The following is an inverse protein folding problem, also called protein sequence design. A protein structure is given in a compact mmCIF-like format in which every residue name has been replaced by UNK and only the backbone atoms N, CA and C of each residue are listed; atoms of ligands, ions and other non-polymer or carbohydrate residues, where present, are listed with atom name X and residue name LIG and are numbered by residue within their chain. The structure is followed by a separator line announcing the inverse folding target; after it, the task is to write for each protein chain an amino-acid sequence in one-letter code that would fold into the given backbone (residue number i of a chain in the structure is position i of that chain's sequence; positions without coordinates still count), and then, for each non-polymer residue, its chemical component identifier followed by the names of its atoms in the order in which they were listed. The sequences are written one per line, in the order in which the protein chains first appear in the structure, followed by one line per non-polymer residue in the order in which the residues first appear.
data_IF_617834372339
#
_entry.id   IF_617834372339
#
_cell.length_a   1.000
_cell.length_b   1.000
_cell.length_c   1.000
_cell.angle_alpha   90.00
_cell.angle_beta   90.00
_cell.angle_gamma   90.00
#
_symmetry.space_group_name_H-M   'P 1'
#
loop_
_entity.id
_entity.type
_entity.pdbx_description
1 polymer ?
#
# COMPACT_ATOMS: atom_id res chain seq x y z
N UNK A 1 -12.46 -11.89 0.29
CA UNK A 1 -10.97 -11.48 0.19
C UNK A 1 -10.12 -11.56 -0.84
N UNK A 2 -9.75 -10.74 -1.79
CA UNK A 2 -8.71 -10.82 -2.93
C UNK A 2 -7.23 -11.05 -2.72
N UNK A 3 -6.35 -11.15 -3.15
CA UNK A 3 -5.04 -11.14 -3.47
C UNK A 3 -4.68 -9.57 -4.10
N UNK A 4 -4.17 -9.06 -3.61
CA UNK A 4 -3.48 -7.62 -4.28
C UNK A 4 -2.28 -7.59 -4.01
N UNK A 5 -1.60 -7.77 -5.24
CA UNK A 5 0.23 -7.74 -5.42
C UNK A 5 0.58 -6.35 -5.05
N UNK A 6 1.34 -6.32 -4.90
CA UNK A 6 2.92 -5.07 -4.35
C UNK A 6 3.67 -4.88 -5.91
N UNK A 7 3.92 -3.46 -6.26
CA UNK A 7 5.49 -3.54 -6.83
C UNK A 7 5.95 -2.07 -6.07
N UNK A 8 7.16 -2.48 -5.22
CA UNK A 8 7.50 -1.52 -4.29
C UNK A 8 8.79 -1.47 -5.20
N UNK A 9 9.06 0.36 -5.02
CA UNK A 9 10.40 0.86 -6.27
C UNK A 9 11.19 2.27 -5.46
N UNK A 10 12.52 1.44 -5.53
CA UNK A 10 13.20 2.54 -4.65
C UNK A 10 14.94 2.53 -5.22
N UNK A 11 15.15 3.69 -5.29
CA UNK A 11 16.56 3.39 -6.12
C UNK A 11 16.19 3.69 -7.46
N UNK A 12 15.16 3.49 -8.08
CA UNK A 12 15.01 3.13 -9.58
C UNK A 12 15.10 1.88 -9.81
N UNK A 13 14.99 0.49 -8.92
CA UNK A 13 14.60 -0.80 -9.15
C UNK A 13 13.24 -1.18 -8.27
N UNK A 14 12.37 -2.12 -8.81
CA UNK A 14 11.77 -2.89 -7.78
C UNK A 14 12.32 -3.55 -7.17
N UNK A 15 11.83 -3.60 -5.19
CA UNK A 15 12.60 -3.92 -4.06
C UNK A 15 11.64 -4.41 -3.30
N UNK A 16 11.91 -5.40 -2.50
CA UNK A 16 11.23 -5.11 -0.61
C UNK A 16 11.85 -4.73 -0.27
N UNK A 17 11.61 -4.66 1.22
CA UNK A 17 11.98 -3.65 2.22
C UNK A 17 11.50 -3.70 3.37
N UNK A 18 12.35 -3.52 4.27
CA UNK A 18 11.63 -4.02 5.81
C UNK A 18 11.26 -2.67 6.26
N UNK A 19 9.99 -2.49 6.51
CA UNK A 19 9.10 -1.79 7.46
C UNK A 19 9.92 -1.06 8.04
N UNK A 20 9.72 0.41 8.43
CA UNK A 20 10.70 1.53 9.16
C UNK A 20 11.94 1.35 9.40
N UNK A 21 12.48 0.70 7.92
CA UNK A 21 14.01 0.84 8.22
C UNK A 21 14.43 1.99 6.75
N UNK A 22 13.19 2.94 6.03
CA UNK A 22 13.34 3.66 5.09
C UNK A 22 13.84 4.75 5.46
N UNK A 23 15.20 5.31 5.17
CA UNK A 23 16.35 6.92 5.57
C UNK A 23 15.86 7.39 4.38
N UNK A 24 15.68 8.89 4.31
CA UNK A 24 15.68 9.55 3.22
C UNK A 24 17.46 10.00 3.51
N UNK A 25 18.14 10.55 4.54
CA UNK A 25 19.66 10.21 4.10
C UNK A 25 20.31 9.02 4.07
N UNK A 26 21.00 9.63 2.74
CA UNK A 26 21.35 8.60 1.83
C UNK A 26 20.94 7.94 1.18
N UNK A 27 19.46 7.75 0.88
CA UNK A 27 18.44 7.11 0.17
C UNK A 27 18.80 5.45 0.69
N UNK A 28 18.79 5.02 1.51
CA UNK A 28 18.95 3.78 2.24
C UNK A 28 17.71 3.52 3.23
N UNK A 29 17.65 1.99 2.41
CA UNK A 29 17.10 1.02 3.50
C UNK A 29 17.28 -0.58 3.47
N UNK A 30 16.70 -1.44 4.57
CA UNK A 30 16.82 -2.80 4.78
C UNK A 30 16.56 -3.63 3.95
N UNK A 31 17.41 -3.80 2.58
CA UNK A 31 16.54 -4.61 1.49
C UNK A 31 16.58 -6.10 1.75
N UNK A 32 15.40 -6.62 1.17
CA UNK A 32 14.67 -8.11 1.45
C UNK A 32 15.15 -8.35 0.07
N UNK A 33 14.76 -8.03 -0.81
CA UNK A 33 14.83 -8.56 -2.04
C UNK A 33 15.19 -7.65 -3.33
N UNK A 34 16.07 -7.18 -3.90
CA UNK A 34 16.40 -6.24 -5.37
C UNK A 34 16.20 -7.23 -6.90
N UNK A 35 15.08 -6.61 -7.26
CA UNK A 35 14.93 -7.29 -8.50
C UNK A 35 15.93 -7.15 -9.75
N UNK A 36 15.86 -8.01 -10.41
CA UNK A 36 17.06 -7.91 -11.89
C UNK A 36 15.82 -7.86 -12.86
N UNK A 37 14.26 -7.56 -12.67
CA UNK A 37 13.08 -7.11 -13.77
C UNK A 37 13.14 -5.91 -13.20
N UNK A 38 12.30 -5.60 -14.65
CA UNK A 38 11.45 -4.15 -14.50
C UNK A 38 10.60 -4.18 -13.56
N UNK A 39 9.79 -2.44 -13.29
CA UNK A 39 8.37 -2.86 -12.84
C UNK A 39 7.00 -3.08 -13.94
N UNK A 40 7.46 -2.94 -15.49
CA UNK A 40 6.62 -3.51 -16.29
C UNK A 40 6.50 -5.20 -16.44
N UNK A 41 7.80 -5.77 -15.80
CA UNK A 41 7.82 -7.41 -15.78
C UNK A 41 6.45 -7.72 -15.00
N UNK A 42 6.69 -7.13 -13.64
CA UNK A 42 5.56 -7.19 -12.78
C UNK A 42 4.14 -7.10 -13.02
N UNK A 43 4.16 -6.04 -13.73
CA UNK A 43 2.60 -5.35 -14.03
C UNK A 43 1.94 -6.06 -15.35
N UNK A 44 3.10 -6.91 -15.99
CA UNK A 44 2.62 -7.89 -17.17
C UNK A 44 1.99 -9.39 -16.73
N UNK A 45 2.70 -9.76 -15.40
CA UNK A 45 2.53 -10.79 -14.85
C UNK A 45 1.56 -10.68 -14.35
N UNK A 46 0.83 -9.63 -13.37
CA UNK A 46 -0.22 -9.32 -12.56
C UNK A 46 -1.78 -8.93 -13.69
N UNK A 47 -1.11 -8.66 -14.85
CA UNK A 47 -2.12 -8.53 -15.82
C UNK A 47 -2.40 -9.74 -16.53
N UNK A 48 -1.29 -10.83 -17.01
CA UNK A 48 -1.58 -12.29 -17.55
C UNK A 48 -2.49 -13.21 -16.04
N UNK A 49 -2.21 -12.95 -14.84
CA UNK A 49 -3.11 -13.72 -14.13
C UNK A 49 -4.35 -12.68 -13.59
N UNK A 50 -4.59 -11.65 -14.08
CA UNK A 50 -6.09 -10.98 -14.07
C UNK A 50 -6.46 -10.48 -12.56
N UNK A 51 -4.66 -10.48 -11.67
CA UNK A 51 -4.90 -9.41 -10.62
C UNK A 51 -5.26 -7.88 -10.39
N UNK A 52 -6.41 -7.77 -10.07
CA UNK A 52 -6.57 -5.67 -10.39
C UNK A 52 -6.47 -5.57 -8.52
N UNK A 53 -5.79 -4.17 -8.32
CA UNK A 53 -6.21 -3.38 -7.62
C UNK A 53 -4.94 -3.47 -6.52
N UNK A 54 -3.81 -4.13 -7.13
CA UNK A 54 -2.38 -4.32 -6.78
C UNK A 54 -2.25 -2.78 -6.83
N UNK A 55 -0.79 -2.51 -5.89
CA UNK A 55 -0.60 -1.33 -5.69
C UNK A 55 1.44 -1.23 -5.83
N UNK A 56 1.74 0.16 -6.62
CA UNK A 56 2.79 0.48 -6.92
C UNK A 56 3.08 1.95 -5.58
N UNK A 57 4.35 1.51 -5.14
CA UNK A 57 4.41 2.47 -4.34
C UNK A 57 6.30 3.05 -4.26
N UNK A 58 6.33 4.37 -4.60
CA UNK A 58 7.71 4.93 -4.97
C UNK A 58 8.02 4.97 -3.67
N UNK A 59 9.24 4.74 -2.95
CA UNK A 59 9.93 4.77 -2.11
C UNK A 59 10.88 6.24 -1.78
N UNK A 60 11.16 6.45 -3.07
CA UNK A 60 12.11 7.61 -2.86
C UNK A 60 11.16 9.15 -2.63
N UNK A 61 11.86 10.48 -1.45
CA UNK A 61 10.92 11.73 -1.92
C UNK A 61 11.04 12.02 -2.71
N UNK A 62 10.34 13.28 -3.55
CA UNK A 62 10.36 13.85 -4.48
C UNK A 62 11.73 14.88 -4.74
N UNK A 63 12.57 15.51 -3.90
CA UNK A 63 13.92 15.33 -3.84
C UNK A 63 14.86 14.69 -3.65
N UNK A 64 14.77 13.15 -4.04
CA UNK A 64 15.67 12.09 -3.78
C UNK A 64 16.61 12.75 -5.87
N UNK A 65 17.90 12.18 -5.59
CA UNK A 65 18.48 12.22 -6.58
C UNK A 65 17.73 10.67 -7.75
N UNK A 66 16.95 10.03 -6.87
CA UNK A 66 16.59 9.03 -8.00
C UNK A 66 15.11 8.78 -7.88
N UNK A 67 14.45 9.51 -7.82
CA UNK A 67 13.29 10.39 -7.87
C UNK A 67 12.63 10.17 -9.44
N UNK A 68 13.41 10.25 -10.38
CA UNK A 68 13.22 10.15 -11.76
C UNK A 68 13.08 8.77 -11.68
N UNK A 69 14.12 8.17 -11.89
CA UNK A 69 13.93 6.85 -12.59
C UNK A 69 12.82 5.93 -11.18
N UNK A 70 12.59 6.27 -10.17
CA UNK A 70 11.67 5.19 -9.59
C UNK A 70 10.96 5.60 -10.14
N UNK A 71 10.02 6.92 -10.55
CA UNK A 71 9.28 7.61 -11.27
C UNK A 71 8.51 7.19 -12.73
N UNK A 72 10.16 6.72 -13.23
CA UNK A 72 10.29 6.13 -14.83
C UNK A 72 9.99 4.43 -14.91
N UNK A 73 10.27 4.18 -13.27
CA UNK A 73 9.79 2.46 -13.47
C UNK A 73 8.20 2.17 -13.00
N UNK A 74 7.94 3.49 -12.47
CA UNK A 74 5.94 3.20 -12.21
C UNK A 74 5.55 3.51 -13.36
N UNK A 75 6.00 4.59 -13.91
CA UNK A 75 5.24 4.67 -15.54
C UNK A 75 5.11 4.07 -16.50
N UNK A 76 6.00 2.55 -16.38
CA UNK A 76 6.52 1.90 -17.10
C UNK A 76 5.46 0.32 -16.65
N UNK A 77 5.48 0.53 -15.18
CA UNK A 77 4.41 -0.46 -14.57
C UNK A 77 2.68 -0.49 -15.36
N UNK A 78 3.08 1.15 -15.02
CA UNK A 78 1.08 1.80 -15.52
C UNK A 78 0.86 1.67 -16.67
N UNK A 79 1.37 1.53 -17.96
CA UNK A 79 1.49 1.62 -18.97
C UNK A 79 1.41 -0.03 -19.62
N UNK A 80 2.33 -0.85 -19.04
CA UNK A 80 1.78 -2.41 -19.09
C UNK A 80 0.90 -2.73 -18.67
N UNK A 81 -0.12 -1.92 -17.48
CA UNK A 81 -0.93 -2.68 -16.99
C UNK A 81 -2.37 -1.45 -16.45
N UNK A 82 -2.57 -0.75 -18.07
CA UNK A 82 -3.66 0.36 -17.71
C UNK A 82 -5.04 -0.15 -17.33
N UNK A 83 -5.45 0.57 -15.87
CA UNK A 83 -6.26 0.10 -14.68
C UNK A 83 -6.18 -0.79 -14.72
N UNK A 84 -5.06 -1.20 -13.79
CA UNK A 84 -5.15 -2.70 -13.63
C UNK A 84 -4.52 -2.09 -11.97
N UNK A 85 -3.42 -1.59 -11.60
CA UNK A 85 -3.21 -1.21 -10.27
C UNK A 85 -3.17 0.22 -10.21
N UNK A 86 -2.43 0.50 -8.29
CA UNK A 86 -2.66 1.81 -7.68
C UNK A 86 -1.52 2.52 -7.90
N UNK A 87 -1.40 3.95 -7.72
CA UNK A 87 0.09 4.05 -7.62
C UNK A 87 0.11 5.52 -6.26
N UNK A 88 0.87 5.22 -5.58
CA UNK A 88 1.10 5.68 -4.07
C UNK A 88 2.73 6.27 -4.07
N UNK A 89 3.35 6.99 -2.88
CA UNK A 89 4.67 7.81 -2.78
C UNK A 89 4.43 9.29 -3.41
N UNK A 90 4.32 9.70 -2.54
CA UNK A 90 4.40 11.50 -2.90
C UNK A 90 3.30 11.87 -3.56
N UNK A 91 2.12 11.19 -3.57
CA UNK A 91 1.23 12.06 -4.53
C UNK A 91 0.04 12.84 -3.82
N UNK A 92 -0.39 14.11 -4.45
CA UNK A 92 -1.12 15.52 -4.13
C UNK A 92 -1.65 15.89 -5.38
N UNK A 93 -2.52 17.13 -5.36
CA UNK A 93 -3.46 17.15 -6.45
C UNK A 93 -2.22 17.86 -7.72
N UNK A 94 -1.05 17.78 -7.49
CA UNK A 94 -0.30 18.14 -8.78
C UNK A 94 0.30 17.28 -9.41
N UNK A 95 0.22 16.41 -9.26
CA UNK A 95 0.50 15.03 -9.92
C UNK A 95 -0.26 13.71 -9.99
N UNK A 96 -1.52 13.96 -9.49
CA UNK A 96 -2.58 12.98 -9.67
C UNK A 96 -3.05 12.50 -10.70
N UNK A 97 -3.45 13.23 -11.53
CA UNK A 97 -3.93 13.75 -12.50
C UNK A 97 -2.98 13.10 -13.74
N UNK A 98 -1.97 13.26 -13.68
CA UNK A 98 -1.06 12.60 -14.35
C UNK A 98 -0.41 11.00 -14.41
N UNK A 99 -0.62 10.55 -13.15
CA UNK A 99 -0.52 9.27 -12.90
C UNK A 99 -1.98 8.67 -13.13
N UNK A 100 -2.89 9.22 -13.22
CA UNK A 100 -4.17 8.59 -13.59
C UNK A 100 -4.30 8.58 -15.19
N UNK A 101 -3.67 9.08 -15.45
CA UNK A 101 -3.30 9.40 -17.42
C UNK A 101 -2.81 8.87 -17.84
N UNK A 102 -1.65 8.05 -16.84
CA UNK A 102 -0.70 7.22 -17.25
C UNK A 102 -1.15 6.31 -17.01
N UNK A 103 -2.23 5.32 -16.56
CA UNK A 103 -3.06 4.51 -16.60
C UNK A 103 -2.89 3.72 -15.38
N UNK A 104 -2.88 4.29 -14.28
CA UNK A 104 -3.36 4.45 -12.79
C UNK A 104 -4.87 3.77 -12.50
N UNK A 105 -5.56 2.83 -12.04
CA UNK A 105 -6.70 3.10 -11.37
C UNK A 105 -6.95 3.76 -10.53
N UNK A 106 -6.58 4.03 -9.68
CA UNK A 106 -6.45 4.60 -8.30
C UNK A 106 -5.12 5.51 -7.85
N UNK A 107 -5.04 6.32 -7.36
CA UNK A 107 -3.85 7.30 -6.54
C UNK A 107 -4.35 6.58 -5.20
N UNK A 108 -3.11 6.73 -4.57
CA UNK A 108 -2.86 6.08 -2.89
C UNK A 108 -2.31 7.65 -2.42
N UNK A 109 -2.86 7.77 -1.01
CA UNK A 109 -2.36 9.10 -0.64
C UNK A 109 -2.60 8.93 1.09
N UNK A 110 -1.20 9.47 1.40
CA UNK A 110 -1.14 9.34 3.00
C UNK A 110 -1.16 10.59 3.47
N UNK A 111 0.56 11.58 3.75
CA UNK A 111 1.13 12.56 3.94
C UNK A 111 0.83 13.70 3.93
N UNK A 112 -0.36 13.44 2.21
CA UNK A 112 -0.62 14.88 2.03
C UNK A 112 -1.99 15.25 2.92
N UNK A 113 -2.38 14.55 3.12
CA UNK A 113 -3.72 14.12 4.17
C UNK A 113 -3.77 14.52 5.51
N UNK A 114 -2.69 13.78 5.95
CA UNK A 114 -2.19 13.31 7.16
C UNK A 114 -0.90 14.63 7.36
N UNK A 115 -1.20 16.02 8.25
CA UNK A 115 -0.32 17.00 8.47
C UNK A 115 -0.52 17.52 9.58
N UNK A 116 1.22 17.42 10.26
CA UNK A 116 1.01 18.08 11.86
C UNK A 116 -0.01 17.09 12.79
N UNK A 117 0.30 15.78 12.51
CA UNK A 117 -0.56 14.44 13.73
C UNK A 117 -2.20 15.11 13.06
N UNK A 118 -2.29 15.52 12.31
CA UNK A 118 -3.88 15.00 11.78
C UNK A 118 -4.13 15.13 11.01
N UNK A 119 -5.81 15.01 10.82
CA UNK A 119 -6.55 15.24 9.31
C UNK A 119 -6.75 16.38 8.75
N UNK A 120 -5.79 16.98 7.22
CA UNK A 120 -6.26 18.38 6.96
C UNK A 120 -7.55 17.90 5.82
N UNK A 121 -8.59 18.04 6.25
CA UNK A 121 -10.22 17.44 5.33
C UNK A 121 -10.14 19.16 4.23
N UNK A 122 -9.29 20.18 4.28
CA UNK A 122 -8.69 20.97 3.14
C UNK A 122 -7.75 20.48 2.06
N UNK A 123 -6.96 19.52 2.91
CA UNK A 123 -6.12 19.06 1.74
C UNK A 123 -6.50 17.57 0.97
N UNK A 124 -7.91 16.74 2.10
CA UNK A 124 -8.44 15.95 1.37
C UNK A 124 -9.37 16.16 0.09
N UNK A 125 -10.01 17.39 0.54
CA UNK A 125 -10.76 18.29 -0.13
C UNK A 125 -10.30 18.41 -1.76
N UNK A 126 -8.85 19.16 -1.71
CA UNK A 126 -8.44 18.79 -2.92
C UNK A 126 -8.33 17.88 -3.24
N UNK A 127 -7.38 16.71 -2.38
CA UNK A 127 -7.55 15.48 -3.36
C UNK A 127 -8.30 14.58 -4.09
N UNK A 128 -9.55 15.17 -3.74
CA UNK A 128 -11.00 14.67 -4.37
C UNK A 128 -11.25 15.30 -5.71
N UNK A 129 -10.51 16.83 -5.38
CA UNK A 129 -11.08 17.11 -6.82
C UNK A 129 -10.15 17.13 -7.62
N UNK A 130 -9.14 17.16 -7.16
CA UNK A 130 -8.13 16.34 -8.29
C UNK A 130 -7.99 14.77 -9.25
N UNK A 131 -8.59 14.12 -8.14
CA UNK A 131 -8.26 13.00 -8.84
C UNK A 131 -9.94 12.12 -8.89
N UNK A 132 -10.82 12.41 -8.37
CA UNK A 132 -11.94 11.99 -8.29
C UNK A 132 -11.75 11.28 -7.07
N UNK A 133 -12.94 11.28 -6.50
CA UNK A 133 -13.39 9.95 -4.67
C UNK A 133 -13.23 8.85 -5.51
N UNK A 134 -13.95 8.64 -6.48
CA UNK A 134 -13.71 7.03 -7.17
C UNK A 134 -12.46 6.35 -7.77
N UNK A 135 -11.48 7.60 -8.29
CA UNK A 135 -9.88 7.31 -7.66
C UNK A 135 -9.12 7.08 -6.68
N UNK A 136 -9.81 7.58 -5.86
CA UNK A 136 -9.01 7.80 -4.64
C UNK A 136 -8.76 7.04 -3.42
N UNK A 137 -7.15 5.95 -3.16
CA UNK A 137 -7.23 5.10 -1.92
C UNK A 137 -6.42 6.19 -0.79
N UNK A 138 -7.01 5.98 0.21
CA UNK A 138 -6.78 6.32 1.41
C UNK A 138 -5.54 5.16 2.15
N UNK A 139 -4.11 5.54 2.32
CA UNK A 139 -3.63 4.91 2.89
C UNK A 139 -3.71 5.27 4.45
N UNK A 140 -3.85 4.55 5.27
CA UNK A 140 -3.96 5.01 6.74
C UNK A 140 -3.32 3.03 7.33
N UNK A 141 -1.64 3.32 6.82
CA UNK A 141 -0.35 2.70 7.64
C UNK A 141 -0.28 3.46 9.22
N UNK A 142 -0.58 2.17 10.02
CA UNK A 142 -0.61 2.33 11.59
C UNK A 142 0.23 1.58 12.10
N UNK A 143 0.46 1.78 13.25
CA UNK A 143 1.51 1.54 14.24
C UNK A 143 0.43 1.30 15.62
N UNK A 144 0.80 -0.09 16.30
CA UNK A 144 0.26 -0.21 17.78
C UNK A 144 0.84 0.71 19.19
N UNK A 145 0.25 1.57 19.48
CA UNK A 145 0.27 2.94 20.65
C UNK A 145 -0.84 1.87 21.79
N UNK A 146 -0.18 1.22 23.37
CA UNK A 146 -1.15 0.77 23.73
C UNK A 146 -1.88 -0.32 23.27
N UNK A 147 -3.23 0.16 23.27
CA UNK A 147 -4.06 -0.80 23.01
C UNK A 147 -4.59 -0.30 21.66
N UNK A 148 -4.48 0.40 21.06
CA UNK A 148 -4.93 1.39 20.18
C UNK A 148 -3.70 1.38 18.49
N UNK A 149 -4.32 1.52 17.09
CA UNK A 149 -3.88 1.57 16.72
C UNK A 149 -4.03 2.81 15.53
N UNK A 150 -3.05 3.73 15.86
CA UNK A 150 -2.73 5.35 14.79
C UNK A 150 -2.07 4.90 13.69
N UNK A 151 -2.37 5.83 12.68
CA UNK A 151 -1.61 6.55 11.92
C UNK A 151 -0.60 7.09 11.75
N UNK A 152 0.50 6.51 11.03
CA UNK A 152 1.77 7.43 10.92
C UNK A 152 1.83 7.79 9.45
N UNK A 153 3.05 8.95 9.81
CA UNK A 153 3.11 9.75 8.78
C UNK A 153 4.89 9.38 8.56
N UNK A 154 5.21 10.29 7.46
CA UNK A 154 6.94 10.40 7.35
C UNK A 154 7.76 8.65 7.25
N UNK A 155 7.21 8.40 6.55
CA UNK A 155 7.75 7.16 6.43
C UNK A 155 7.34 6.02 7.86
N UNK A 156 6.51 6.66 8.29
CA UNK A 156 6.33 5.59 9.37
C UNK A 156 6.57 5.62 10.83
N UNK A 157 7.07 7.00 10.83
CA UNK A 157 8.19 7.12 11.73
C UNK A 157 7.71 8.46 12.74
N UNK A 158 5.93 8.93 12.27
CA UNK A 158 5.80 9.77 13.12
C UNK A 158 3.79 9.30 13.01
N UNK A 159 4.00 9.35 14.69
CA UNK A 159 2.49 9.08 15.17
C UNK A 159 1.98 10.07 14.85
N UNK A 160 0.32 10.14 14.12
CA UNK A 160 -0.86 11.09 14.50
C UNK A 160 -1.21 11.11 15.50
N UNK A 161 -2.49 11.56 15.71
CA UNK A 161 -3.92 12.04 17.19
C UNK A 161 -4.38 10.85 16.53
N UNK A 162 -4.44 10.80 15.30
CA UNK A 162 -5.68 10.02 14.34
C UNK A 162 -5.52 8.34 14.47
N UNK A 163 -6.45 7.94 15.54
CA UNK A 163 -6.96 6.46 15.95
C UNK A 163 -7.54 6.02 15.01
N UNK A 164 -7.14 4.69 14.24
CA UNK A 164 -7.96 3.89 13.16
C UNK A 164 -9.26 3.05 13.97
N UNK A 165 -10.60 3.84 13.69
CA UNK A 165 -11.32 3.16 14.28
C UNK A 165 -12.58 3.40 12.95
N UNK A 166 -13.54 2.49 13.23
CA UNK A 166 -15.03 2.17 12.36
C UNK A 166 -15.26 3.87 12.06
N UNK A 167 -15.65 4.41 12.89
CA UNK A 167 -15.54 5.67 12.97
C UNK A 167 -15.00 6.64 11.87
N UNK A 168 -13.69 6.15 12.22
CA UNK A 168 -12.87 7.12 11.17
C UNK A 168 -12.99 6.85 9.71
N UNK A 169 -12.59 5.80 9.74
CA UNK A 169 -13.17 5.14 8.64
C UNK A 169 -14.78 5.32 7.83
N UNK A 170 -15.25 5.34 8.43
CA UNK A 170 -16.94 5.78 8.08
C UNK A 170 -16.78 7.14 7.46
N UNK A 171 -16.06 7.91 8.09
CA UNK A 171 -16.05 9.79 7.55
C UNK A 171 -15.21 9.54 6.56
N UNK A 172 -13.87 8.88 6.76
CA UNK A 172 -13.14 9.09 5.36
C UNK A 172 -13.50 8.57 4.21
N UNK A 173 -14.52 7.36 4.12
CA UNK A 173 -15.30 6.45 3.51
C UNK A 173 -16.16 7.86 2.20
N UNK A 174 -16.43 8.90 2.83
CA UNK A 174 -17.33 9.87 2.05
C UNK A 174 -16.11 10.43 1.38
N UNK A 175 -15.49 10.52 1.01
CA UNK A 175 -14.04 10.96 -0.04
C UNK A 175 -13.33 9.88 -0.28
N UNK A 176 -13.37 8.49 -0.45
CA UNK A 176 -12.56 7.21 -1.24
C UNK A 176 -13.22 6.60 -1.65
N UNK A 177 -12.59 5.45 -2.32
CA UNK A 177 -13.35 4.18 -2.95
C UNK A 177 -12.68 3.30 -2.29
N UNK A 178 -11.39 3.48 -1.42
CA UNK A 178 -10.63 2.36 -1.07
C UNK A 178 -9.78 2.68 0.17
N UNK A 179 -9.81 1.61 0.94
CA UNK A 179 -8.23 1.47 2.39
C UNK A 179 -7.52 0.48 2.00
N UNK A 180 -5.73 1.66 1.96
CA UNK A 180 -4.79 0.58 2.15
C UNK A 180 -4.55 0.57 3.66
N UNK A 181 -4.05 -0.34 4.67
CA UNK A 181 -4.03 -0.39 5.89
C UNK A 181 -2.39 -1.10 5.77
N UNK A 182 -1.56 -0.59 6.05
CA UNK A 182 -0.50 -1.22 5.93
C UNK A 182 0.02 -1.43 7.70
N UNK A 183 -0.01 -2.91 8.17
CA UNK A 183 0.07 -3.12 9.68
C UNK A 183 1.91 -2.76 10.62
N UNK A 184 2.34 -1.21 10.01
CA UNK A 184 3.77 -0.95 10.20
C UNK A 184 4.84 -1.60 11.17
N UNK A 185 4.07 -2.08 12.49
CA UNK A 185 5.23 -2.99 13.19
C UNK A 185 5.34 -4.64 12.85
N UNK A 186 4.49 -5.02 11.50
CA UNK A 186 5.66 -6.40 11.56
C UNK A 186 5.40 -6.51 9.92
N UNK A 187 5.22 -5.32 9.09
CA UNK A 187 6.02 -5.41 7.74
C UNK A 187 6.93 -5.42 7.70
N UNK A 188 7.32 -6.16 6.36
CA UNK A 188 8.70 -7.18 6.04
C UNK A 188 9.02 -7.88 7.09
N UNK A 189 8.62 -8.20 8.17
CA UNK A 189 9.58 -9.36 9.06
C UNK A 189 9.01 -10.89 8.96
N UNK A 190 7.25 -10.71 8.47
CA UNK A 190 6.95 -12.14 7.90
C UNK A 190 6.50 -12.99 9.27
N UNK A 191 6.41 -12.08 10.46
CA UNK A 191 6.04 -12.49 11.61
C UNK A 191 4.81 -12.78 12.11
N UNK A 192 3.89 -12.70 11.07
CA UNK A 192 2.50 -12.85 11.72
C UNK A 192 1.60 -11.34 11.37
N UNK A 193 0.41 -11.36 11.52
CA UNK A 193 -0.86 -10.47 11.46
C UNK A 193 -0.63 -10.02 12.41
N UNK A 194 -1.04 -8.62 12.58
CA UNK A 194 -1.95 -7.98 13.95
C UNK A 194 -3.29 -8.09 13.77
N UNK A 195 -3.39 -9.33 14.48
CA UNK A 195 -4.88 -10.18 14.57
C UNK A 195 -5.68 -9.09 14.95
N UNK A 196 -5.56 -8.28 16.10
CA UNK A 196 -6.47 -7.66 16.69
C UNK A 196 -6.53 -6.28 15.47
N UNK A 197 -5.98 -5.73 14.94
CA UNK A 197 -6.21 -4.63 13.71
C UNK A 197 -6.73 -5.62 12.40
N UNK A 198 -6.61 -6.59 12.11
CA UNK A 198 -7.40 -8.04 11.06
C UNK A 198 -9.05 -7.74 11.43
N UNK A 199 -9.35 -7.62 12.60
CA UNK A 199 -10.77 -8.26 13.26
C UNK A 199 -11.10 -6.81 13.63
N UNK A 200 -10.47 -6.00 13.56
CA UNK A 200 -11.41 -4.14 13.28
C UNK A 200 -11.67 -3.40 11.96
N UNK A 201 -10.70 -4.62 10.84
CA UNK A 201 -10.81 -4.05 9.45
C UNK A 201 -12.09 -5.01 8.99
N UNK A 202 -12.58 -5.98 10.04
CA UNK A 202 -13.33 -7.16 9.17
C UNK A 202 -14.66 -6.50 10.08
N UNK A 203 -14.56 -5.63 10.91
CA UNK A 203 -16.05 -4.78 11.30
C UNK A 203 -16.66 -3.82 10.44
N UNK A 204 -15.45 -3.15 9.81
CA UNK A 204 -16.36 -2.09 8.66
C UNK A 204 -16.90 -2.77 7.34
N UNK A 205 -17.84 -2.13 7.26
CA UNK A 205 -18.62 -2.26 5.88
C UNK A 205 -19.11 -1.41 5.13
N UNK A 206 -18.11 -1.03 4.53
CA UNK A 206 -18.03 0.52 3.97
C UNK A 206 -17.20 -0.16 2.76
N UNK A 207 -16.88 0.65 2.44
CA UNK A 207 -15.64 0.64 0.88
C UNK A 207 -14.54 -0.65 1.42
N UNK A 208 -14.07 -0.94 0.12
CA UNK A 208 -12.74 -2.05 0.05
C UNK A 208 -11.95 -2.06 0.94
N UNK A 209 -11.13 -2.65 1.41
CA UNK A 209 -10.22 -2.31 2.25
C UNK A 209 -9.21 -3.67 2.56
N UNK A 210 -8.20 -3.47 2.02
CA UNK A 210 -6.63 -3.93 1.64
C UNK A 210 -5.77 -3.66 2.73
N UNK A 211 -5.33 -5.43 3.45
CA UNK A 211 -4.29 -5.27 4.54
C UNK A 211 -2.48 -5.72 4.03
N UNK A 212 -2.05 -4.99 4.38
CA UNK A 212 -0.68 -5.43 4.25
C UNK A 212 0.36 -5.42 5.51
N UNK A 213 1.35 -6.35 5.33
CA UNK A 213 1.87 -6.66 6.68
C UNK A 213 2.01 -7.43 7.33
N UNK A 214 3.48 -8.32 7.53
CA UNK A 214 3.56 -9.30 8.55
C UNK A 214 3.41 -10.68 7.90
N UNK A 215 2.33 -11.13 7.12
CA UNK A 215 2.29 -12.39 5.86
C UNK A 215 3.56 -12.84 6.11
N UNK A 216 3.89 -14.07 6.35
CA UNK A 216 4.91 -15.33 6.16
C UNK A 216 4.21 -16.58 5.65
N UNK A 217 3.46 -16.61 6.03
CA UNK A 217 3.05 -17.76 5.54
C UNK A 217 1.41 -18.47 4.63
N UNK A 218 1.28 -19.23 4.12
CA UNK A 218 -0.15 -19.37 3.59
C UNK A 218 -1.01 -19.54 5.05
N UNK A 219 -0.95 -19.95 6.34
CA UNK A 219 -1.47 -20.11 7.47
C UNK A 219 -1.69 -18.65 8.26
N UNK A 220 -1.21 -17.37 7.75
CA UNK A 220 -0.86 -16.03 8.48
C UNK A 220 -2.43 -15.74 7.24
N UNK A 221 -2.46 -16.20 6.06
CA UNK A 221 -3.38 -15.92 5.34
C UNK A 221 -4.85 -16.29 5.70
N UNK A 222 -5.23 -17.46 5.98
CA UNK A 222 -5.99 -18.27 6.52
C UNK A 222 -6.21 -17.58 7.94
N UNK A 223 -5.45 -16.90 8.56
CA UNK A 223 -5.45 -16.18 10.05
C UNK A 223 -6.26 -14.71 9.57
N UNK A 224 -6.11 -14.49 8.79
CA UNK A 224 -6.35 -12.86 8.31
C UNK A 224 -7.68 -12.83 7.72
N UNK A 225 -7.90 -13.91 6.93
CA UNK A 225 -9.30 -14.31 6.42
C UNK A 225 -10.32 -14.85 7.51
N UNK A 226 -9.36 -15.49 8.72
CA UNK A 226 -10.87 -15.90 9.53
C UNK A 226 -10.80 -14.40 10.74
N UNK A 227 -10.08 -13.81 10.94
CA UNK A 227 -10.07 -12.81 11.65
C UNK A 227 -10.74 -11.73 11.01
N UNK A 228 -10.58 -11.12 9.83
CA UNK A 228 -11.60 -10.62 9.06
C UNK A 228 -13.08 -10.87 8.93
N UNK A 229 -13.41 -12.22 8.70
CA UNK A 229 -14.77 -12.80 8.30
C UNK A 229 -14.43 -12.90 7.02
N UNK A 230 -13.30 -12.93 6.45
CA UNK A 230 -13.17 -12.62 4.74
C UNK A 230 -13.59 -11.39 3.98
N UNK A 231 -14.19 -10.69 4.77
CA UNK A 231 -14.30 -8.92 4.11
C UNK A 231 -12.60 -8.09 3.28
N UNK A 232 -11.70 -8.42 3.94
CA UNK A 232 -10.79 -7.58 4.05
C UNK A 232 -9.73 -8.34 2.69
N UNK A 233 -9.30 -7.53 1.99
CA UNK A 233 -8.27 -8.31 0.48
C UNK A 233 -6.51 -8.49 1.61
N UNK A 234 -5.80 -8.67 0.80
CA UNK A 234 -4.47 -8.95 1.46
C UNK A 234 -3.47 -8.52 0.42
N UNK A 235 -2.53 -7.95 0.65
CA UNK A 235 -1.08 -7.78 0.14
C UNK A 235 -0.03 -8.69 0.87
N UNK A 236 0.52 -9.33 -0.02
CA UNK A 236 1.79 -10.24 0.74
C UNK A 236 2.96 -9.58 -0.73
N UNK A 237 4.21 -9.18 0.33
CA UNK A 237 5.63 -8.57 -0.23
C UNK A 237 6.59 -9.76 -0.62
N UNK A 238 7.48 -9.47 0.42
CA UNK A 238 8.92 -10.21 0.66
C UNK A 238 8.30 -11.35 1.19
N UNK A 239 7.64 -12.41 1.76
CA UNK A 239 6.64 -13.69 1.73
C UNK A 239 6.96 -14.20 0.51
N UNK A 240 6.59 -13.85 -0.52
CA UNK A 240 6.48 -14.25 -2.19
C UNK A 240 7.48 -14.77 -2.69
N UNK A 241 7.19 -16.31 -3.31
CA UNK A 241 8.61 -16.43 -4.05
C UNK A 241 8.89 -15.77 -5.51
N UNK A 242 8.36 -14.81 -5.36
CA UNK A 242 8.21 -13.79 -6.58
C UNK A 242 9.42 -12.72 -6.67
N UNK A 243 9.96 -12.74 -4.81
CA UNK A 243 10.91 -11.78 -4.28
C UNK A 243 11.07 -12.55 -3.48
N UNK A 244 11.86 -14.15 -3.87
CA UNK A 244 12.54 -15.11 -2.70
C UNK A 244 12.21 -15.33 -1.58
N UNK A 245 11.27 -15.13 -1.22
CA UNK A 245 10.39 -15.92 -0.07
C UNK A 245 9.98 -17.26 -0.08
N UNK A 246 8.58 -17.14 0.11
CA UNK A 246 8.77 -19.08 0.78
C UNK A 246 6.79 -19.19 0.14
N UNK A 247 6.34 -18.22 -0.26
CA UNK A 247 5.08 -18.82 -0.23
C UNK A 247 4.76 -18.31 -2.11
N UNK A 248 4.17 -19.93 -2.36
CA UNK A 248 4.32 -19.99 -3.45
C UNK A 248 3.03 -19.10 -4.58
N UNK A 249 3.82 -18.33 -5.51
CA UNK A 249 2.57 -17.03 -5.73
C UNK A 249 1.43 -17.92 -6.66
N UNK A 250 1.69 -18.89 -7.21
CA UNK A 250 0.92 -19.63 -8.29
C UNK A 250 -0.27 -20.15 -7.24
N UNK A 251 0.10 -20.64 -5.96
CA UNK A 251 -0.45 -21.56 -5.07
C UNK A 251 -1.42 -20.64 -4.40
N UNK A 252 -0.94 -19.08 -4.26
CA UNK A 252 -1.68 -17.94 -3.30
C UNK A 252 -2.70 -17.77 -4.28
N UNK A 253 -2.65 -17.78 -5.28
CA UNK A 253 -3.65 -16.87 -6.46
C UNK A 253 -4.49 -17.87 -6.11
N UNK A 254 -4.50 -19.00 -6.59
CA UNK A 254 -5.47 -20.35 -6.94
C UNK A 254 -5.85 -20.57 -5.32
N UNK A 255 -5.95 -20.13 -4.22
CA UNK A 255 -6.67 -20.30 -2.87
C UNK A 255 -7.45 -19.17 -2.53
N UNK A 256 -7.73 -17.46 -3.18
CA UNK A 256 -8.67 -16.94 -2.95
C UNK A 256 -9.34 -16.36 -4.10
#
# INVERSE_FOLDING_TARGET
MKFRPCIDIHNGKVKQIVGGSLKDEGNQAQENFVSEQDAAFYASLYKEKGLKGGHIILLNSADSEYFQATKAQAMLALGAYPGGLQIGGGVNPDNAADYLAAGASHVIVTSYVFRDGHISWKNLEKMVDAAGKEHLVLDLSCRKKEDAYYVVTDRWQKFTEEEVTLELMEKLGAYCDEFLIHAVDVEGKAKGIEVSLAKLLGEYNGHPVTYAGGVGSMEDIQNLKMAAGGKVDVTVGSALDLFGGTIPFEKLIGNL
#
